data_IF_240724048159
#
_entry.id   IF_240724048159
#
_cell.length_a   1.000
_cell.length_b   1.000
_cell.length_c   1.000
_cell.angle_alpha   90.00
_cell.angle_beta   90.00
_cell.angle_gamma   90.00
#
_symmetry.space_group_name_H-M   'P 1'
#
loop_
_entity.id
_entity.type
_entity.pdbx_description
1 polymer ?
#
# COMPACT_ATOMS: atom_id res chain seq x y z
N UNK A 1 -20.12 1.57 -1.45
CA UNK A 1 -18.58 2.18 -2.12
C UNK A 1 -18.91 1.82 -4.06
N UNK A 2 -18.36 2.39 -4.45
CA UNK A 2 -18.09 2.60 -5.88
C UNK A 2 -16.63 2.77 -5.94
N UNK A 3 -15.84 1.98 -6.81
CA UNK A 3 -14.50 2.11 -7.10
C UNK A 3 -14.46 2.25 -8.46
N UNK A 4 -13.47 3.35 -9.18
CA UNK A 4 -13.81 3.24 -10.43
C UNK A 4 -11.84 3.26 -11.06
N UNK A 5 -11.93 2.24 -11.69
CA UNK A 5 -10.40 2.55 -12.34
C UNK A 5 -10.20 2.82 -13.83
N UNK A 6 -9.01 4.11 -13.91
CA UNK A 6 -8.99 4.36 -15.52
C UNK A 6 -7.10 3.88 -15.81
N UNK A 7 -7.48 3.03 -16.99
CA UNK A 7 -6.30 2.41 -17.11
C UNK A 7 -5.71 3.68 -18.02
N UNK A 8 -4.40 3.59 -18.01
CA UNK A 8 -3.40 4.24 -18.60
C UNK A 8 -2.73 4.23 -19.62
N UNK A 9 -2.79 2.68 -19.55
CA UNK A 9 -2.08 2.15 -20.59
C UNK A 9 -3.14 1.07 -20.87
N UNK A 10 -3.62 0.56 -22.43
CA UNK A 10 -4.44 -0.95 -22.92
C UNK A 10 -4.55 -1.94 -22.70
N UNK A 11 -2.74 -2.14 -22.11
CA UNK A 11 -2.62 -2.98 -21.36
C UNK A 11 -2.56 -3.66 -19.76
N UNK A 12 -2.72 -2.57 -19.52
CA UNK A 12 -3.08 -2.13 -17.88
C UNK A 12 -4.38 -3.65 -17.10
N UNK A 13 -3.54 -4.40 -16.47
CA UNK A 13 -4.61 -5.28 -15.59
C UNK A 13 -5.12 -4.43 -14.43
N UNK A 14 -7.00 -4.61 -14.67
CA UNK A 14 -7.71 -4.80 -13.69
C UNK A 14 -7.18 -5.39 -12.70
N UNK A 15 -7.54 -4.75 -11.42
CA UNK A 15 -7.33 -5.57 -9.85
C UNK A 15 -8.16 -6.22 -10.05
N UNK A 16 -7.72 -7.66 -8.81
CA UNK A 16 -8.82 -8.75 -8.56
C UNK A 16 -8.92 -9.19 -7.28
N UNK A 17 -10.45 -9.55 -7.19
CA UNK A 17 -9.97 -9.91 -5.53
C UNK A 17 -9.50 -11.85 -5.94
N UNK A 18 -8.54 -12.25 -4.87
CA UNK A 18 -7.96 -13.60 -4.93
C UNK A 18 -9.24 -14.61 -4.38
N UNK A 19 -10.19 -14.28 -3.98
CA UNK A 19 -11.38 -15.25 -2.97
C UNK A 19 -12.28 -14.05 -2.66
N UNK A 20 -13.47 -14.66 -2.49
CA UNK A 20 -15.09 -13.86 -1.74
C UNK A 20 -14.50 -12.72 -0.82
N UNK A 21 -13.91 -13.70 0.04
CA UNK A 21 -13.67 -12.41 0.89
C UNK A 21 -12.42 -12.01 1.19
N UNK A 22 -11.47 -12.45 0.35
CA UNK A 22 -10.11 -11.33 0.65
C UNK A 22 -10.12 -10.05 0.56
N UNK A 23 -9.73 -9.24 1.76
CA UNK A 23 -9.55 -8.14 1.96
C UNK A 23 -8.82 -7.31 1.10
N UNK A 24 -8.15 -7.76 0.34
CA UNK A 24 -7.44 -6.66 -1.11
C UNK A 24 -7.64 -7.20 -2.27
N UNK A 25 -7.39 -6.76 -3.15
CA UNK A 25 -7.41 -6.68 -4.60
C UNK A 25 -5.82 -6.96 -5.19
N UNK A 26 -5.83 -7.79 -5.51
CA UNK A 26 -4.32 -7.95 -5.89
C UNK A 26 -4.19 -6.85 -6.95
N UNK A 27 -2.97 -6.18 -7.06
CA UNK A 27 -2.48 -5.31 -8.05
C UNK A 27 -1.23 -5.87 -9.07
N UNK A 28 -1.19 -5.60 -10.08
CA UNK A 28 -0.59 -6.01 -11.22
C UNK A 28 0.71 -5.21 -11.65
N UNK A 29 2.01 -5.61 -12.10
CA UNK A 29 2.82 -4.93 -12.33
C UNK A 29 2.54 -4.25 -14.03
N UNK A 30 2.74 -3.25 -14.84
CA UNK A 30 2.33 -2.65 -15.66
C UNK A 30 3.95 -2.56 -16.59
N UNK A 31 4.75 -2.74 -16.13
CA UNK A 31 6.33 -2.23 -16.38
C UNK A 31 6.66 -3.76 -18.16
N UNK A 32 6.78 -2.92 -19.47
CA UNK A 32 7.47 -3.31 -20.38
C UNK A 32 8.38 -4.53 -19.98
N UNK A 33 9.88 -3.90 -19.61
CA UNK A 33 10.56 -5.01 -19.49
C UNK A 33 10.93 -5.18 -18.09
N UNK A 34 11.59 -6.34 -17.60
CA UNK A 34 11.59 -6.52 -16.10
C UNK A 34 12.52 -5.77 -15.72
N UNK A 35 12.20 -5.65 -14.58
CA UNK A 35 12.38 -4.74 -13.54
C UNK A 35 13.22 -5.41 -12.05
N UNK A 36 15.00 -5.15 -12.07
CA UNK A 36 15.27 -5.57 -10.89
C UNK A 36 15.32 -4.72 -9.64
N UNK A 37 14.97 -5.00 -8.84
CA UNK A 37 15.49 -4.92 -7.24
C UNK A 37 16.79 -5.45 -6.69
N UNK A 38 17.35 -4.76 -6.75
CA UNK A 38 19.11 -5.29 -5.91
C UNK A 38 18.68 -5.52 -4.21
N UNK A 39 19.51 -6.45 -4.05
CA UNK A 39 19.43 -6.37 -2.25
C UNK A 39 19.26 -5.52 -1.62
N UNK A 40 18.80 -4.94 -0.50
CA UNK A 40 18.63 -3.63 0.05
C UNK A 40 17.88 -2.55 -0.54
N UNK A 41 17.60 -2.87 -1.90
CA UNK A 41 17.16 -1.81 -2.69
C UNK A 41 15.96 -1.74 -2.19
N UNK A 42 15.19 -0.71 -3.64
CA UNK A 42 13.59 -0.20 -3.54
C UNK A 42 13.80 0.18 -4.74
N UNK A 43 12.36 0.13 -5.60
CA UNK A 43 12.19 0.36 -6.98
C UNK A 43 10.86 0.79 -6.69
N UNK A 44 10.23 1.75 -7.74
CA UNK A 44 8.66 2.65 -8.38
C UNK A 44 8.42 1.64 -8.89
N UNK A 45 7.37 0.51 -8.97
CA UNK A 45 6.59 -0.62 -10.00
C UNK A 45 5.54 0.25 -10.65
N UNK A 46 5.18 0.51 -11.84
CA UNK A 46 4.23 1.01 -12.44
C UNK A 46 3.08 0.08 -12.27
N UNK A 47 1.62 0.31 -12.03
CA UNK A 47 0.22 -0.40 -12.56
C UNK A 47 -0.27 0.14 -14.04
N UNK A 48 0.08 1.60 -14.42
CA UNK A 48 -0.89 2.26 -15.13
C UNK A 48 -2.51 2.13 -14.90
N UNK A 49 -2.62 2.36 -13.69
CA UNK A 49 -4.59 2.60 -13.41
C UNK A 49 -4.36 3.99 -12.50
N UNK A 50 -5.17 4.77 -12.68
CA UNK A 50 -5.67 5.68 -11.73
C UNK A 50 -6.96 5.59 -11.43
N UNK A 51 -7.06 5.70 -10.22
CA UNK A 51 -8.73 5.59 -9.35
C UNK A 51 -9.18 6.80 -9.03
N UNK A 52 -10.52 6.52 -8.58
CA UNK A 52 -11.39 7.06 -7.79
C UNK A 52 -12.55 6.75 -7.58
N UNK A 53 -13.05 7.07 -6.49
CA UNK A 53 -14.06 6.42 -5.53
C UNK A 53 -15.10 7.07 -4.54
N UNK A 54 -16.14 7.14 -4.25
CA UNK A 54 -17.42 8.29 -3.98
C UNK A 54 -17.73 8.19 -2.76
N UNK A 55 -16.99 7.60 -2.23
CA UNK A 55 -16.71 7.78 -0.19
C UNK A 55 -15.65 7.99 0.99
N UNK A 56 -15.66 9.72 0.76
CA UNK A 56 -14.38 10.13 1.18
C UNK A 56 -13.85 9.71 2.75
N UNK A 57 -14.63 8.54 3.51
CA UNK A 57 -14.51 8.01 4.65
C UNK A 57 -13.62 7.06 4.52
N UNK A 58 -13.24 6.28 3.45
CA UNK A 58 -12.23 5.66 3.06
C UNK A 58 -10.51 6.35 2.61
N UNK A 59 -9.46 5.74 2.75
CA UNK A 59 -8.48 5.69 1.96
C UNK A 59 -7.98 4.44 0.98
N UNK A 60 -7.33 4.32 0.40
CA UNK A 60 -6.50 2.92 -0.36
C UNK A 60 -5.25 2.26 0.28
N UNK A 61 -5.62 1.74 0.97
CA UNK A 61 -3.98 1.50 1.79
C UNK A 61 -3.65 0.07 0.36
N UNK A 62 -2.33 0.36 0.35
CA UNK A 62 -1.41 -0.71 -0.51
C UNK A 62 -0.65 -1.45 0.51
N UNK A 63 -0.63 -2.83 0.50
CA UNK A 63 -0.12 -3.65 1.37
C UNK A 63 0.49 -4.84 0.94
N UNK A 64 1.76 -5.46 0.98
CA UNK A 64 2.21 -6.20 0.94
C UNK A 64 1.75 -7.47 0.51
N UNK A 65 1.96 -8.51 -0.32
CA UNK A 65 1.17 -9.60 -0.21
C UNK A 65 2.19 -10.91 0.50
N UNK A 66 1.78 -11.65 1.59
CA UNK A 66 2.65 -12.62 2.00
C UNK A 66 3.58 -13.81 1.45
N UNK A 67 3.03 -13.92 -0.06
CA UNK A 67 3.82 -14.66 -0.29
C UNK A 67 5.00 -14.13 -0.78
N UNK A 68 4.91 -12.71 -1.04
CA UNK A 68 6.42 -12.66 -1.52
C UNK A 68 6.78 -11.89 -0.26
N UNK A 69 6.51 -11.20 0.59
CA UNK A 69 7.06 -11.54 1.62
C UNK A 69 7.56 -12.57 2.77
N UNK A 70 7.24 -13.64 2.74
CA UNK A 70 7.61 -14.52 3.48
C UNK A 70 8.54 -15.37 2.29
N UNK A 71 8.53 -15.35 1.24
CA UNK A 71 9.56 -15.90 -0.30
C UNK A 71 10.53 -15.37 -0.62
N UNK A 72 10.42 -14.26 -0.63
CA UNK A 72 11.37 -13.28 -0.96
C UNK A 72 11.71 -12.34 -0.69
N UNK A 73 11.27 -11.61 0.60
CA UNK A 73 11.62 -10.61 1.38
C UNK A 73 11.31 -9.28 1.15
N UNK A 74 10.34 -9.17 0.37
CA UNK A 74 9.63 -8.42 -0.77
C UNK A 74 8.45 -7.92 0.62
N UNK A 75 8.62 -6.45 0.53
CA UNK A 75 7.82 -5.17 1.35
C UNK A 75 7.05 -4.01 0.18
N UNK A 76 6.22 -3.36 0.81
CA UNK A 76 6.15 -1.93 0.10
C UNK A 76 5.77 -0.93 1.35
N UNK A 77 6.40 -0.23 0.78
CA UNK A 77 6.78 1.05 1.10
C UNK A 77 5.66 1.89 0.45
N UNK A 78 5.41 3.24 1.32
CA UNK A 78 4.54 4.33 0.83
C UNK A 78 3.15 3.90 0.55
N UNK A 79 2.23 3.30 1.44
CA UNK A 79 0.90 2.68 1.12
C UNK A 79 -0.21 3.71 1.58
N UNK A 80 -0.44 4.51 1.19
CA UNK A 80 -1.27 5.38 1.50
C UNK A 80 -2.20 5.83 0.10
N UNK A 81 -2.96 5.60 -0.45
CA UNK A 81 -3.75 6.24 -1.23
C UNK A 81 -4.87 7.37 -1.07
N UNK A 82 -4.57 8.18 -1.10
CA UNK A 82 -5.70 9.59 -0.65
C UNK A 82 -6.97 9.55 -1.54
N UNK A 83 -8.09 10.09 -0.91
CA UNK A 83 -9.29 9.71 -1.16
C UNK A 83 -9.04 10.68 -3.23
N UNK A 84 -8.38 12.02 -2.82
CA UNK A 84 -8.02 13.02 -3.95
C UNK A 84 -6.70 12.86 -5.02
N UNK A 85 -6.04 11.73 -4.80
CA UNK A 85 -5.00 11.69 -5.85
C UNK A 85 -5.78 10.86 -6.63
N UNK A 86 -5.47 11.31 -8.14
CA UNK A 86 -5.55 10.62 -9.42
C UNK A 86 -4.19 11.04 -10.17
N UNK A 87 -3.51 10.26 -9.59
CA UNK A 87 -2.13 10.11 -10.48
C UNK A 87 -2.29 8.58 -10.80
N UNK A 88 -1.13 8.03 -11.30
CA UNK A 88 -0.97 6.74 -11.58
C UNK A 88 -0.87 5.73 -9.98
N UNK A 89 -1.57 4.52 -9.53
CA UNK A 89 -0.74 4.19 -8.56
C UNK A 89 0.38 3.25 -9.18
N UNK A 90 1.57 3.53 -7.86
CA UNK A 90 2.82 3.20 -8.35
C UNK A 90 2.98 2.76 -6.89
N UNK A 91 3.46 1.60 -6.77
CA UNK A 91 3.87 0.56 -5.62
C UNK A 91 5.43 0.08 -5.27
N UNK A 92 5.99 1.12 -4.29
CA UNK A 92 7.45 0.52 -3.80
C UNK A 92 7.09 -0.18 -3.41
N UNK A 93 8.13 -1.38 -3.92
CA UNK A 93 8.67 -2.43 -3.45
C UNK A 93 10.28 -2.34 -2.86
N UNK A 94 10.03 -2.84 -1.70
CA UNK A 94 11.20 -2.87 -1.08
C UNK A 94 11.68 -4.30 -0.81
N UNK A 95 13.23 -4.62 -1.56
CA UNK A 95 13.94 -5.93 -1.36
C UNK A 95 14.41 -5.60 0.14
N UNK A 96 14.41 -6.96 1.06
CA UNK A 96 14.83 -6.51 2.45
C UNK A 96 16.01 -8.10 2.06
N UNK A 97 16.03 -8.49 1.50
CA UNK A 97 17.06 -9.98 1.24
C UNK A 97 18.37 -8.98 1.40
N UNK A 98 19.47 -9.74 1.81
CA UNK A 98 20.75 -9.30 2.02
C UNK A 98 21.49 -9.53 0.53
N UNK A 99 21.34 -10.74 0.06
CA UNK A 99 22.06 -11.37 -0.81
C UNK A 99 21.40 -11.23 -2.33
N UNK A 100 20.49 -11.75 -2.48
CA UNK A 100 19.45 -12.29 -3.80
C UNK A 100 18.89 -10.67 -4.47
N UNK A 101 18.89 -10.52 -5.55
CA UNK A 101 17.99 -9.40 -6.06
C UNK A 101 16.61 -10.14 -6.69
N UNK A 102 15.72 -9.32 -6.51
CA UNK A 102 14.59 -9.66 -7.15
C UNK A 102 13.78 -8.88 -8.35
N UNK A 103 13.56 -10.01 -9.21
CA UNK A 103 13.12 -9.68 -10.73
C UNK A 103 11.36 -9.49 -10.46
N UNK A 104 10.65 -8.18 -10.78
CA UNK A 104 9.69 -7.55 -10.93
C UNK A 104 8.91 -8.19 -12.47
N UNK A 105 8.37 -9.44 -12.95
CA UNK A 105 8.14 -9.50 -14.42
C UNK A 105 7.00 -8.19 -14.88
N UNK A 106 6.51 -8.58 -15.96
CA UNK A 106 5.43 -8.03 -16.32
C UNK A 106 3.99 -8.88 -15.81
N UNK A 107 2.91 -8.21 -15.59
CA UNK A 107 1.66 -8.47 -14.83
C UNK A 107 2.16 -9.25 -13.55
N UNK A 108 3.30 -9.11 -12.98
CA UNK A 108 3.31 -9.90 -11.87
C UNK A 108 2.28 -9.04 -10.93
N UNK A 109 1.66 -9.77 -9.91
CA UNK A 109 0.85 -9.38 -8.59
C UNK A 109 1.60 -9.09 -7.68
N UNK A 110 2.04 -7.79 -7.41
CA UNK A 110 3.23 -6.82 -6.83
C UNK A 110 2.83 -6.84 -5.15
N UNK A 111 1.40 -5.98 -5.25
CA UNK A 111 0.85 -6.07 -3.76
C UNK A 111 -0.95 -6.27 -3.94
N UNK A 112 -1.45 -5.71 -2.36
CA UNK A 112 -2.86 -6.00 -2.81
C UNK A 112 -3.07 -4.33 -2.54
N UNK A 113 -3.98 -4.07 -2.81
CA UNK A 113 -4.89 -2.63 -2.74
C UNK A 113 -6.42 -3.13 -1.45
N UNK A 114 -6.19 -2.51 -0.48
CA UNK A 114 -7.55 -2.63 0.77
C UNK A 114 -8.02 -1.32 0.65
N UNK A 115 -9.92 -1.38 0.67
CA UNK A 115 -10.46 0.02 0.74
C UNK A 115 -10.53 0.11 2.54
N UNK A 116 -9.48 1.27 2.85
CA UNK A 116 -9.90 0.93 4.70
C UNK A 116 -10.24 1.91 4.61
N UNK A 117 -11.14 2.28 5.77
CA UNK A 117 -11.83 3.19 6.54
C UNK A 117 -11.29 4.26 7.50
N UNK A 118 -11.57 5.54 7.14
CA UNK A 118 -11.14 6.79 8.05
C UNK A 118 -11.68 7.68 8.47
N UNK A 119 -10.97 8.58 9.23
CA UNK A 119 -12.22 9.61 9.86
C UNK A 119 -12.12 10.78 8.95
N UNK A 120 -12.87 11.37 8.27
CA UNK A 120 -12.97 12.47 7.97
C UNK A 120 -12.27 13.27 8.64
N UNK A 121 -11.19 14.37 8.37
CA UNK A 121 -10.28 15.23 7.84
C UNK A 121 -11.32 16.08 8.83
N UNK A 122 -12.28 16.84 8.40
CA UNK A 122 -13.50 18.04 9.02
C UNK A 122 -14.03 17.52 10.41
N UNK A 123 -13.76 16.01 10.20
CA UNK A 123 -14.19 16.23 11.95
C UNK A 123 -12.77 15.96 12.92
N UNK A 124 -12.09 16.07 12.53
CA UNK A 124 -10.84 15.92 13.49
C UNK A 124 -10.12 17.41 13.97
N UNK A 125 -10.37 17.95 14.77
CA UNK A 125 -9.80 19.18 15.90
C UNK A 125 -8.09 18.82 16.10
N UNK A 126 -7.56 19.85 15.84
CA UNK A 126 -6.31 19.84 16.20
C UNK A 126 -5.85 21.23 17.42
N UNK A 127 -5.93 20.85 18.50
CA UNK A 127 -5.42 21.90 19.52
C UNK A 127 -3.98 21.72 20.08
N UNK A 128 -2.90 22.80 20.12
CA UNK A 128 -1.88 23.01 20.60
C UNK A 128 -2.76 22.94 22.34
N UNK A 129 -1.60 22.31 22.91
CA UNK A 129 -1.81 22.58 24.73
C UNK A 129 -0.51 22.28 24.84
N UNK A 130 -0.31 22.91 26.40
CA UNK A 130 0.67 22.85 27.06
C UNK A 130 1.55 21.59 27.81
N UNK A 131 -0.07 21.10 27.99
CA UNK A 131 0.21 19.96 28.95
C UNK A 131 -0.89 18.83 28.72
N UNK A 132 -0.56 17.17 28.32
CA UNK A 132 -1.24 16.63 28.75
C UNK A 132 -2.01 15.70 29.46
N UNK A 133 -3.41 15.59 29.53
CA UNK A 133 -3.89 14.65 30.23
C UNK A 133 -3.53 13.32 30.58
N UNK A 134 -2.87 13.19 32.45
CA UNK A 134 -2.23 12.05 32.76
C UNK A 134 -3.53 10.84 31.75
N UNK A 135 -2.33 9.72 32.04
CA UNK A 135 -3.34 8.43 31.59
C UNK A 135 -2.58 7.37 32.30
N UNK A 136 -2.66 5.98 32.71
CA UNK A 136 -2.41 4.97 33.45
C UNK A 136 -1.19 4.26 32.47
N UNK A 137 -1.59 4.33 31.61
CA UNK A 137 0.01 4.28 30.65
C UNK A 137 1.08 5.28 30.65
N UNK A 138 0.78 6.56 30.99
CA UNK A 138 1.81 7.74 31.02
C UNK A 138 2.98 7.55 29.59
N UNK A 139 3.75 7.78 29.45
CA UNK A 139 4.88 7.69 28.90
C UNK A 139 5.46 6.18 28.50
N UNK A 140 4.82 5.28 28.83
CA UNK A 140 5.06 3.47 28.71
C UNK A 140 4.98 2.93 27.57
N UNK A 141 5.94 3.04 26.25
CA UNK A 141 5.70 2.54 25.29
C UNK A 141 7.50 1.40 25.07
N UNK A 142 7.31 0.89 23.53
CA UNK A 142 8.40 -0.02 22.61
C UNK A 142 9.06 -1.06 24.01
N UNK A 143 7.57 -1.35 24.39
CA UNK A 143 7.80 -2.93 25.35
C UNK A 143 7.81 -2.54 26.77
N UNK A 144 7.42 -1.58 26.76
CA UNK A 144 7.37 -0.99 28.62
C UNK A 144 6.43 -1.96 29.51
N UNK A 145 5.68 -2.59 28.60
CA UNK A 145 4.53 -3.61 29.58
C UNK A 145 5.00 -5.21 29.48
N UNK A 146 6.54 -5.37 28.96
CA UNK A 146 6.82 -6.57 29.38
C UNK A 146 6.62 -7.34 28.03
N UNK A 147 7.82 -8.28 27.95
CA UNK A 147 7.65 -9.66 26.67
C UNK A 147 7.14 -11.06 27.11
#
# INVERSE_FOLDING_TARGET
MKIQFKKLDSNALMPIYGSQYAAGMDLFSSNQEPITIEPQCRKLIPTSLSICYDDPSYYMRIAPRSGLTVKNNIDVGAGVIDYDYRGEIKIVLINNDKNNSFVVQKNMKVAQMIPTKTINTKEVFFEEVQELEESNRGIGGFGSTGV
#
